data_IF_340698914905
#
_entry.id   IF_340698914905
#
_cell.length_a   1.000
_cell.length_b   1.000
_cell.length_c   1.000
_cell.angle_alpha   90.00
_cell.angle_beta   90.00
_cell.angle_gamma   90.00
#
_symmetry.space_group_name_H-M   'P 1'
#
loop_
_entity.id
_entity.type
_entity.pdbx_description
1 polymer ?
#
# COMPACT_ATOMS: atom_id res chain seq x y z
N UNK A 1 -8.35 -19.15 2.82
CA UNK A 1 -7.97 -18.85 1.58
C UNK A 1 -8.78 -18.13 1.29
N UNK A 2 -10.41 -18.62 0.84
CA UNK A 2 -11.62 -18.19 0.54
C UNK A 2 -11.81 -16.74 1.02
N UNK A 3 -12.01 -16.92 2.22
CA UNK A 3 -12.62 -15.69 3.23
C UNK A 3 -11.12 -14.50 3.06
N UNK A 4 -10.60 -14.49 3.13
CA UNK A 4 -9.03 -13.16 2.91
C UNK A 4 -9.31 -12.73 1.16
N UNK A 5 -9.62 -13.88 0.33
CA UNK A 5 -9.82 -13.78 -1.04
C UNK A 5 -11.30 -12.89 -1.36
N UNK A 6 -12.47 -13.47 -0.89
CA UNK A 6 -13.67 -12.87 -0.32
C UNK A 6 -13.46 -11.15 -0.08
N UNK A 7 -12.76 -10.96 1.11
CA UNK A 7 -12.72 -9.60 2.08
C UNK A 7 -12.19 -8.76 1.37
N UNK A 8 -11.30 -9.39 0.57
CA UNK A 8 -10.21 -7.90 -0.22
C UNK A 8 -10.86 -7.41 -1.26
N UNK A 9 -11.09 -5.69 -0.36
CA UNK A 9 -12.22 -4.96 -1.42
C UNK A 9 -10.80 -3.72 -2.25
N UNK A 10 -11.35 -3.42 -3.68
CA UNK A 10 -10.93 -2.32 -3.88
C UNK A 10 -11.81 -1.47 -3.81
N UNK A 11 -11.12 -0.26 -3.27
CA UNK A 11 -12.13 1.16 -2.96
C UNK A 11 -12.17 2.14 -3.35
N UNK A 12 -11.05 2.60 -4.22
CA UNK A 12 -10.70 2.97 -5.19
C UNK A 12 -9.44 2.73 -6.25
N UNK A 13 -10.00 3.02 -8.30
CA UNK A 13 -9.29 2.61 -9.09
C UNK A 13 -9.20 3.52 -9.72
N UNK A 14 -9.00 5.24 -9.90
CA UNK A 14 -9.52 6.31 -10.47
C UNK A 14 -8.92 5.85 -11.70
N UNK A 15 -7.62 5.24 -11.90
CA UNK A 15 -6.69 5.50 -12.86
C UNK A 15 -6.67 4.10 -13.62
N UNK A 16 -7.39 3.18 -13.78
CA UNK A 16 -7.48 2.29 -13.97
C UNK A 16 -5.88 1.13 -13.92
N UNK A 17 -5.14 1.40 -12.84
CA UNK A 17 -4.08 0.82 -12.52
C UNK A 17 -3.99 -0.58 -12.49
N UNK A 18 -4.95 -1.48 -11.99
CA UNK A 18 -5.49 -2.60 -12.30
C UNK A 18 -6.14 -3.70 -13.63
N UNK A 19 -5.13 -4.73 -13.57
CA UNK A 19 -4.36 -5.59 -12.77
C UNK A 19 -3.08 -4.86 -13.21
N UNK A 20 -1.74 -5.28 -12.38
CA UNK A 20 -0.38 -4.51 -12.97
C UNK A 20 0.20 -5.93 -13.85
N UNK A 21 1.07 -5.10 -14.21
CA UNK A 21 1.83 -6.10 -15.49
C UNK A 21 3.10 -5.93 -15.33
N UNK A 22 4.51 -6.57 -15.04
CA UNK A 22 5.62 -6.21 -15.33
C UNK A 22 6.46 -5.08 -16.69
N UNK A 23 5.06 -5.30 -17.40
CA UNK A 23 5.10 -4.69 -19.18
C UNK A 23 5.36 -3.13 -18.63
N UNK A 24 4.19 -2.77 -17.77
CA UNK A 24 3.42 -1.39 -17.87
C UNK A 24 4.23 -0.96 -16.44
N UNK A 25 4.58 -1.51 -15.33
CA UNK A 25 5.31 -0.69 -14.11
C UNK A 25 6.49 -1.64 -13.48
N UNK A 26 7.46 -2.03 -14.40
CA UNK A 26 8.48 -2.78 -14.21
C UNK A 26 9.00 -2.48 -12.47
N UNK A 27 9.42 -1.34 -12.35
CA UNK A 27 9.95 -1.19 -11.38
C UNK A 27 9.22 -0.53 -10.08
N UNK A 28 8.62 -1.23 -9.17
CA UNK A 28 7.75 -1.02 -7.76
C UNK A 28 9.19 -0.45 -6.58
N UNK A 29 8.51 0.37 -5.99
CA UNK A 29 9.13 0.41 -4.58
C UNK A 29 8.00 0.63 -4.00
N UNK A 30 8.74 -0.48 -2.73
CA UNK A 30 7.95 -0.70 -1.57
C UNK A 30 7.93 0.28 -0.27
N UNK A 31 6.55 0.76 -0.19
CA UNK A 31 6.74 1.61 1.28
C UNK A 31 6.13 1.14 2.48
N UNK A 32 6.91 0.67 3.78
CA UNK A 32 5.90 -0.14 4.88
C UNK A 32 5.62 1.29 5.62
N UNK A 33 4.54 1.18 6.22
CA UNK A 33 3.71 1.83 7.19
C UNK A 33 3.51 0.98 8.48
N UNK A 34 3.40 0.49 9.63
CA UNK A 34 3.12 -0.01 10.62
C UNK A 34 3.22 0.49 11.80
N UNK A 35 2.87 0.48 13.15
CA UNK A 35 3.10 0.87 14.26
C UNK A 35 2.90 -0.82 14.99
N UNK A 36 3.54 -1.80 14.39
CA UNK A 36 3.96 -2.98 15.29
C UNK A 36 5.52 -2.98 15.11
N UNK A 37 5.85 -3.91 16.49
CA UNK A 37 7.37 -3.82 16.51
C UNK A 37 7.96 -4.53 15.74
N UNK A 38 9.33 -4.17 14.96
CA UNK A 38 9.29 -4.46 13.95
C UNK A 38 10.85 -5.92 13.96
N UNK A 39 10.72 -7.05 13.47
CA UNK A 39 11.99 -7.92 13.29
C UNK A 39 13.70 -7.22 12.88
N UNK A 40 14.74 -7.61 13.39
CA UNK A 40 16.11 -6.98 13.25
C UNK A 40 15.92 -6.32 11.58
N UNK A 41 15.44 -6.83 10.65
CA UNK A 41 15.84 -6.92 9.75
C UNK A 41 14.83 -4.93 9.57
N UNK A 42 14.03 -5.36 10.42
CA UNK A 42 13.13 -3.53 9.99
C UNK A 42 11.95 -3.82 9.08
N UNK A 43 12.13 -4.81 8.43
CA UNK A 43 10.56 -4.97 7.66
C UNK A 43 9.71 -6.11 8.29
N UNK A 44 8.29 -5.52 8.01
CA UNK A 44 8.10 -7.26 8.52
C UNK A 44 7.81 -8.31 7.63
N UNK A 45 7.39 -9.63 8.07
CA UNK A 45 7.32 -10.65 7.10
C UNK A 45 6.28 -10.72 6.28
N UNK A 46 5.13 -9.93 6.38
CA UNK A 46 4.48 -9.97 5.52
C UNK A 46 5.08 -8.96 3.73
N UNK A 47 5.71 -7.54 4.61
CA UNK A 47 6.31 -6.93 3.58
C UNK A 47 6.98 -7.90 2.37
N UNK A 48 8.04 -8.67 3.07
CA UNK A 48 8.87 -9.51 2.67
C UNK A 48 8.31 -9.81 1.72
N UNK A 49 7.28 -11.51 2.30
CA UNK A 49 6.31 -12.20 1.33
C UNK A 49 5.96 -11.65 0.04
N UNK A 50 5.27 -9.58 0.44
CA UNK A 50 4.68 -9.44 -0.90
C UNK A 50 5.90 -9.20 -1.90
N UNK A 51 6.52 -8.25 -1.79
CA UNK A 51 8.08 -8.41 -2.39
C UNK A 51 8.69 -9.85 -3.07
N UNK A 52 8.81 -10.84 -2.14
CA UNK A 52 9.04 -12.16 -3.10
C UNK A 52 8.29 -12.65 -4.40
N UNK A 53 6.56 -12.30 -3.83
CA UNK A 53 5.57 -12.98 -4.50
C UNK A 53 5.79 -12.07 -5.56
N UNK A 54 6.07 -10.54 -5.72
CA UNK A 54 5.83 -9.43 -6.94
C UNK A 54 6.90 -9.81 -8.00
N UNK A 55 8.02 -10.09 -7.02
CA UNK A 55 9.73 -10.41 -7.85
C UNK A 55 8.97 -12.06 -8.80
N UNK A 56 8.34 -12.86 -8.17
CA UNK A 56 8.18 -13.60 -9.05
C UNK A 56 7.30 -13.33 -10.26
N UNK A 57 6.87 -12.95 -9.90
CA UNK A 57 5.84 -11.92 -11.51
C UNK A 57 6.82 -11.49 -11.98
N UNK A 58 7.65 -11.11 -12.02
CA UNK A 58 8.63 -10.45 -13.07
C UNK A 58 8.90 -8.94 -12.67
N UNK A 59 9.00 -8.28 -11.41
CA UNK A 59 8.99 -6.84 -11.34
C UNK A 59 10.19 -6.75 -10.12
N UNK A 60 10.81 -5.91 -10.95
CA UNK A 60 11.85 -5.51 -9.72
C UNK A 60 11.34 -4.46 -8.53
N UNK A 61 11.38 -4.97 -7.21
CA UNK A 61 10.99 -4.25 -6.23
C UNK A 61 12.15 -4.27 -5.24
N UNK A 62 12.45 -2.78 -5.03
CA UNK A 62 12.90 -2.07 -3.71
C UNK A 62 12.37 -1.85 -3.05
N UNK A 63 12.97 -1.39 -1.49
CA UNK A 63 11.96 -0.99 -0.32
C UNK A 63 12.42 0.72 -0.41
N UNK A 64 11.68 1.15 -0.20
CA UNK A 64 11.96 2.68 0.68
C UNK A 64 12.76 2.96 1.58
N UNK A 65 14.36 3.39 1.06
CA UNK A 65 15.33 3.26 2.60
C UNK A 65 14.65 4.11 3.28
N UNK A 66 14.54 3.47 4.49
CA UNK A 66 14.27 4.10 5.99
C UNK A 66 15.39 4.99 6.29
N UNK A 67 15.29 6.35 6.86
CA UNK A 67 16.54 6.77 7.72
C UNK A 67 17.56 7.15 7.23
N UNK A 68 17.93 7.01 5.84
CA UNK A 68 18.40 7.77 5.20
C UNK A 68 17.60 8.95 4.00
N UNK A 69 17.66 10.10 4.86
CA UNK A 69 17.82 11.06 3.62
C UNK A 69 18.07 10.81 2.25
N UNK A 70 17.22 11.38 1.36
CA UNK A 70 17.66 11.39 0.54
C UNK A 70 18.55 12.28 0.24
N UNK A 71 19.79 12.43 -0.85
CA UNK A 71 20.56 13.39 -0.82
C UNK A 71 20.21 14.61 -1.13
N UNK A 72 20.58 15.63 -0.72
CA UNK A 72 19.78 17.12 -0.77
C UNK A 72 19.21 17.24 -2.24
N UNK A 73 19.74 16.89 -2.77
CA UNK A 73 19.80 17.20 -4.51
C UNK A 73 18.94 15.77 -5.47
N UNK A 74 18.23 14.85 -4.32
CA UNK A 74 17.36 13.74 -4.93
C UNK A 74 16.09 14.44 -5.53
N UNK A 75 16.38 14.25 -6.63
CA UNK A 75 14.96 15.33 -7.56
C UNK A 75 13.44 14.18 -7.73
N UNK A 76 12.61 14.78 -7.93
CA UNK A 76 11.68 13.96 -8.66
C UNK A 76 11.80 13.07 -9.98
N UNK A 77 12.26 13.88 -10.80
CA UNK A 77 12.94 13.12 -12.33
C UNK A 77 14.06 11.71 -11.46
N UNK A 78 14.50 12.13 -10.91
CA UNK A 78 15.48 10.91 -10.76
C UNK A 78 14.88 9.63 -10.22
N UNK A 79 13.85 9.90 -9.11
CA UNK A 79 12.97 9.32 -8.83
C UNK A 79 12.16 8.56 -9.68
N UNK A 80 11.53 9.09 -10.68
CA UNK A 80 10.57 8.51 -11.48
C UNK A 80 11.96 7.93 -12.39
N UNK A 81 12.85 7.83 -12.57
CA UNK A 81 13.91 6.94 -13.27
C UNK A 81 14.11 5.42 -12.54
N UNK A 82 13.89 5.07 -11.57
CA UNK A 82 13.94 4.19 -10.86
C UNK A 82 12.50 3.65 -10.25
N UNK A 83 11.80 3.91 -10.33
CA UNK A 83 10.35 3.79 -9.70
C UNK A 83 9.21 4.27 -11.22
N UNK A 84 8.60 3.29 -11.00
CA UNK A 84 7.43 3.04 -12.17
C UNK A 84 6.33 3.14 -11.40
N UNK A 85 5.71 2.08 -9.93
CA UNK A 85 4.67 2.24 -8.95
C UNK A 85 5.42 2.55 -8.03
N UNK A 86 4.65 3.42 -7.04
CA UNK A 86 5.02 3.19 -5.46
C UNK A 86 3.50 2.36 -4.95
N UNK A 87 4.16 1.46 -4.42
CA UNK A 87 2.57 0.62 -3.27
C UNK A 87 3.12 0.96 -1.85
N UNK A 88 2.23 1.22 -0.93
CA UNK A 88 2.05 1.70 0.22
C UNK A 88 1.56 0.41 0.71
N UNK A 89 2.56 -0.17 1.97
CA UNK A 89 1.73 -1.26 2.95
C UNK A 89 1.34 -0.44 4.04
N UNK A 90 0.19 -0.82 4.22
CA UNK A 90 -0.07 0.06 5.86
C UNK A 90 -0.87 -0.78 6.39
N UNK A 91 0.18 -1.57 7.74
CA UNK A 91 -0.49 -2.34 8.88
C UNK A 91 -0.20 -1.37 10.10
N UNK A 92 -1.76 -1.25 10.04
CA UNK A 92 -1.85 0.08 12.02
C UNK A 92 -2.77 -0.68 12.88
N UNK A 93 -2.24 -1.41 13.66
CA UNK A 93 -3.54 -2.41 14.44
C UNK A 93 -4.23 -0.99 15.38
N UNK A 94 -5.28 -1.84 15.66
CA UNK A 94 -5.89 -0.79 16.80
C UNK A 94 -5.44 -1.75 18.25
N UNK A 95 -5.39 -0.99 19.10
CA UNK A 95 -4.42 -1.98 20.41
C UNK A 95 -5.22 -1.25 21.57
N UNK A 96 -5.07 -1.41 22.70
CA UNK A 96 -6.04 -1.44 24.03
C UNK A 96 -5.13 0.01 24.16
N UNK A 97 -6.53 1.18 25.01
CA UNK A 97 -5.61 2.18 25.14
C UNK A 97 -5.14 3.33 23.84
N UNK A 98 -5.22 2.94 22.72
CA UNK A 98 -4.92 3.67 21.98
C UNK A 98 -5.83 4.72 21.38
N UNK A 99 -6.02 5.82 21.55
CA UNK A 99 -6.68 7.00 21.19
C UNK A 99 -7.07 7.08 19.61
N UNK A 100 -5.71 6.69 19.09
CA UNK A 100 -5.77 7.39 17.63
C UNK A 100 -5.47 6.46 17.04
N UNK A 101 -5.55 6.30 15.70
CA UNK A 101 -5.27 5.13 14.87
C UNK A 101 -5.38 6.11 13.57
N UNK A 102 -4.10 6.54 13.63
CA UNK A 102 -4.13 7.32 12.48
C UNK A 102 -2.88 7.07 11.81
N UNK A 103 -2.40 7.35 10.95
CA UNK A 103 -1.12 7.18 10.13
C UNK A 103 0.22 8.38 10.34
N UNK A 104 1.21 7.82 11.10
CA UNK A 104 2.32 8.76 11.50
C UNK A 104 3.20 8.32 10.24
N UNK A 105 3.78 9.44 9.49
CA UNK A 105 4.79 9.32 8.81
C UNK A 105 6.18 9.93 9.48
N UNK A 106 7.04 8.32 9.25
CA UNK A 106 8.24 8.01 10.46
C UNK A 106 9.24 8.91 10.37
N UNK A 107 9.64 9.19 8.97
CA UNK A 107 10.38 10.29 8.13
C UNK A 107 10.82 11.60 8.69
N UNK A 108 11.74 12.02 8.33
CA UNK A 108 12.01 13.73 8.70
C UNK A 108 11.46 13.98 7.42
N UNK A 109 10.45 15.25 7.28
CA UNK A 109 9.74 15.42 6.61
C UNK A 109 8.66 15.18 5.93
N UNK A 110 8.23 13.72 6.47
CA UNK A 110 7.65 13.05 5.80
C UNK A 110 7.31 12.54 4.06
N UNK A 111 9.08 12.19 4.33
CA UNK A 111 9.30 11.52 2.80
C UNK A 111 8.49 10.16 2.37
N UNK A 112 7.86 9.53 3.06
CA UNK A 112 7.25 8.24 2.93
C UNK A 112 5.87 8.71 2.34
N UNK A 113 5.33 9.68 2.64
CA UNK A 113 3.81 9.95 2.12
C UNK A 113 3.57 9.94 1.14
N UNK A 114 2.66 9.87 0.54
CA UNK A 114 2.36 10.17 -0.85
C UNK A 114 2.08 11.53 -1.40
N UNK A 115 3.87 12.59 -1.30
CA UNK A 115 3.96 12.94 -2.16
C UNK A 115 3.41 13.27 -3.77
N UNK A 116 4.08 12.21 -4.30
CA UNK A 116 3.97 12.32 -5.68
C UNK A 116 2.76 11.64 -6.21
N UNK A 117 1.78 11.52 -5.68
CA UNK A 117 0.74 10.80 -5.77
C UNK A 117 0.19 11.37 -7.36
N UNK A 118 0.49 12.37 -8.24
CA UNK A 118 0.26 13.35 -8.91
C UNK A 118 1.23 12.76 -10.51
N UNK A 119 2.30 12.37 -9.80
CA UNK A 119 3.38 12.08 -10.76
C UNK A 119 3.61 10.69 -11.08
N UNK A 120 3.68 10.33 -10.10
CA UNK A 120 3.58 8.38 -10.57
C UNK A 120 2.75 7.59 -10.02
N UNK A 121 2.28 6.72 -10.24
CA UNK A 121 1.15 6.18 -9.83
C UNK A 121 1.29 5.56 -8.46
N UNK A 122 0.26 5.25 -7.84
CA UNK A 122 0.39 4.73 -6.21
C UNK A 122 -0.56 4.12 -6.09
N UNK A 123 -0.22 2.74 -5.39
CA UNK A 123 -0.98 1.57 -5.28
C UNK A 123 -1.05 1.91 -3.70
N UNK A 124 -2.27 2.04 -2.96
CA UNK A 124 -2.11 1.60 -1.25
C UNK A 124 -3.02 0.55 -0.78
N UNK A 125 -2.14 -0.03 -0.25
CA UNK A 125 -2.82 -1.58 0.46
C UNK A 125 -3.11 -1.49 1.84
N UNK A 126 -4.39 -1.76 2.28
CA UNK A 126 -4.38 -0.70 3.89
C UNK A 126 -5.05 -2.51 4.33
N UNK A 127 -4.22 -2.45 5.19
CA UNK A 127 -4.17 -3.96 6.66
C UNK A 127 -4.71 -3.76 7.62
N UNK A 128 -5.50 -4.72 8.08
CA UNK A 128 -6.12 -4.16 9.66
C UNK A 128 -6.73 -3.13 9.89
N UNK A 129 -6.99 -2.30 9.22
CA UNK A 129 -7.57 -1.09 9.82
C UNK A 129 -8.36 -0.24 8.69
N UNK A 130 -9.65 -0.54 8.33
CA UNK A 130 -10.27 0.01 6.96
C UNK A 130 -10.43 1.76 7.28
N UNK A 131 -10.09 2.58 7.89
CA UNK A 131 -9.99 4.01 7.90
C UNK A 131 -8.80 4.57 7.42
N UNK A 132 -7.75 3.87 7.16
CA UNK A 132 -6.67 4.43 6.53
C UNK A 132 -6.47 5.36 5.71
N UNK A 133 -7.34 5.55 4.84
CA UNK A 133 -8.07 6.44 4.18
C UNK A 133 -8.14 7.75 4.44
N UNK A 134 -8.78 8.11 5.07
CA UNK A 134 -8.64 9.63 5.55
C UNK A 134 -7.46 9.93 5.99
N UNK A 135 -5.98 9.76 5.93
CA UNK A 135 -5.05 10.12 6.20
C UNK A 135 -4.28 10.23 4.70
N UNK A 136 -4.92 9.66 3.39
CA UNK A 136 -4.50 9.34 2.20
C UNK A 136 -5.56 9.27 1.03
N UNK A 137 -6.49 10.38 1.56
CA UNK A 137 -7.41 10.72 0.43
C UNK A 137 -6.90 10.81 -0.85
N UNK A 138 -5.75 11.48 -1.48
CA UNK A 138 -5.24 11.78 -2.52
C UNK A 138 -4.72 10.79 -3.43
N UNK A 139 -5.16 9.30 -2.91
CA UNK A 139 -4.54 7.80 -3.10
C UNK A 139 -5.54 7.80 -4.37
N UNK A 140 -5.02 7.41 -5.41
CA UNK A 140 -6.07 7.33 -6.88
C UNK A 140 -6.43 6.13 -6.35
N UNK A 141 -5.59 4.82 -6.26
CA UNK A 141 -5.95 3.52 -6.45
C UNK A 141 -5.52 2.73 -5.39
N UNK A 142 -7.14 2.29 -4.35
CA UNK A 142 -6.76 1.97 -2.84
C UNK A 142 -7.89 0.45 -2.48
N UNK A 143 -7.12 -0.09 -1.93
CA UNK A 143 -7.33 -1.26 -1.30
C UNK A 143 -7.08 -1.77 -0.01
N UNK A 144 -8.69 -1.83 0.54
CA UNK A 144 -8.84 -2.97 2.20
C UNK A 144 -8.17 -4.15 2.23
N UNK A 145 -7.57 -4.57 2.91
CA UNK A 145 -7.47 -6.45 3.40
C UNK A 145 -8.31 -6.13 4.69
N UNK A 146 -8.33 -5.60 5.19
CA UNK A 146 -8.65 -5.89 6.95
C UNK A 146 -8.09 -6.85 7.76
N UNK A 147 -6.85 -7.57 7.25
CA UNK A 147 -6.09 -8.78 8.46
C UNK A 147 -4.64 -8.95 7.77
N UNK A 148 -3.89 -8.63 8.62
CA UNK A 148 -2.60 -9.16 7.95
C UNK A 148 -1.69 -10.25 8.28
N UNK A 149 -1.55 -10.96 7.60
CA UNK A 149 -1.20 -12.19 7.85
C UNK A 149 -0.57 -12.69 5.57
N UNK A 150 0.46 -14.07 6.09
CA UNK A 150 0.40 -14.38 4.34
C UNK A 150 -0.52 -14.98 3.49
N UNK A 151 -1.45 -15.40 4.27
CA UNK A 151 -3.16 -16.25 3.33
C UNK A 151 -3.68 -14.68 3.11
N UNK A 152 -3.48 -13.53 3.56
CA UNK A 152 -4.47 -12.10 2.74
C UNK A 152 -3.32 -11.66 2.02
N UNK A 153 -1.64 -11.90 2.00
CA UNK A 153 -0.51 -11.59 1.09
C UNK A 153 -1.12 -12.37 -0.25
N UNK A 154 -0.91 -13.75 -0.21
CA UNK A 154 -1.29 -14.48 -1.64
C UNK A 154 -2.63 -14.28 -2.14
N UNK A 155 -3.69 -13.77 -1.16
CA UNK A 155 -4.69 -13.14 -2.06
C UNK A 155 -4.73 -12.06 -2.73
N UNK A 156 -4.23 -11.18 -2.22
CA UNK A 156 -3.61 -9.78 -2.59
C UNK A 156 -3.28 -9.69 -3.75
N UNK A 157 -2.03 -10.86 -4.05
CA UNK A 157 -1.25 -11.04 -5.49
C UNK A 157 -2.14 -11.07 -6.50
N UNK A 158 -2.76 -12.10 -5.91
CA UNK A 158 -3.53 -12.80 -7.09
C UNK A 158 -5.17 -12.13 -7.55
N UNK A 159 -5.33 -11.00 -6.53
CA UNK A 159 -6.10 -9.87 -7.06
C UNK A 159 -5.24 -8.55 -8.15
N UNK A 160 -3.98 -8.86 -7.47
CA UNK A 160 -3.37 -7.36 -8.14
C UNK A 160 -3.03 -7.66 -9.73
N UNK A 161 -2.93 -9.22 -9.89
CA UNK A 161 -2.26 -9.79 -10.88
C UNK A 161 -3.69 -9.81 -11.97
N UNK A 162 -4.40 -9.96 -11.52
CA UNK A 162 -6.29 -10.28 -12.01
C UNK A 162 -6.26 -11.33 -12.31
N UNK A 163 -5.85 -12.08 -11.48
CA UNK A 163 -6.59 -13.70 -11.76
C UNK A 163 -7.78 -13.77 -10.87
N UNK A 164 -7.76 -12.98 -9.67
CA UNK A 164 -8.97 -12.99 -8.87
C UNK A 164 -9.64 -11.73 -8.98
N UNK A 165 -10.84 -11.61 -8.86
CA UNK A 165 -12.02 -11.03 -9.13
C UNK A 165 -11.83 -9.48 -7.49
N UNK A 166 -11.94 -8.43 -7.52
CA UNK A 166 -12.77 -7.83 -6.62
C UNK A 166 -13.97 -8.24 -6.28
N UNK A 167 -14.36 -8.97 -4.91
CA UNK A 167 -15.76 -9.01 -4.45
C UNK A 167 -16.49 -8.13 -3.56
N UNK A 168 -15.64 -7.84 -2.61
CA UNK A 168 -15.11 -7.18 -1.30
C UNK A 168 -16.79 -6.00 -1.63
N UNK A 169 -17.05 -5.66 -0.50
CA UNK A 169 -17.74 -4.46 -0.51
C UNK A 169 -17.32 -3.67 0.81
N UNK A 170 -16.66 -2.12 1.16
CA UNK A 170 -16.26 -1.95 1.91
C UNK A 170 -17.31 -1.91 3.10
N UNK A 171 -17.32 -1.95 4.53
CA UNK A 171 -18.77 -2.07 5.48
C UNK A 171 -18.11 -1.01 5.99
N UNK A 172 -17.63 0.07 5.91
CA UNK A 172 -17.50 1.22 6.65
C UNK A 172 -17.06 2.48 5.11
N UNK A 173 -18.04 3.79 5.83
CA UNK A 173 -17.66 4.89 4.90
C UNK A 173 -16.80 5.62 5.68
N UNK A 174 -15.24 5.84 5.22
CA UNK A 174 -14.31 6.48 6.43
C UNK A 174 -14.58 8.16 6.53
N UNK A 175 -15.46 8.71 5.66
CA UNK A 175 -15.54 9.62 5.72
C UNK A 175 -16.90 10.10 5.94
N UNK A 176 -18.02 9.41 6.64
CA UNK A 176 -19.50 9.27 6.78
C UNK A 176 -19.97 10.29 5.48
N UNK A 177 -20.19 9.99 4.78
CA UNK A 177 -20.98 10.43 3.48
C UNK A 177 -20.34 12.16 3.48
N UNK A 178 -19.31 12.86 3.85
CA UNK A 178 -19.25 14.34 3.96
C UNK A 178 -18.45 14.70 2.85
N UNK A 179 -17.29 13.39 2.09
CA UNK A 179 -16.04 13.92 0.94
C UNK A 179 -17.09 12.47 0.25
N UNK A 180 -16.49 12.68 -1.22
CA UNK A 180 -16.93 11.57 -2.56
C UNK A 180 -15.69 10.43 -2.50
N UNK A 181 -16.03 9.56 -1.83
CA UNK A 181 -15.14 8.05 -2.10
C UNK A 181 -15.20 7.27 -3.12
N UNK A 182 -16.36 7.61 -3.58
CA UNK A 182 -16.90 6.74 -4.99
C UNK A 182 -15.41 6.61 -6.11
N UNK A 183 -15.55 5.00 -6.24
CA UNK A 183 -14.91 4.53 -7.21
C UNK A 183 -14.81 4.83 -8.76
#
# INVERSE_FOLDING_TARGET
>A
ERIADQSITLVKNKENLLPLTPRKTPKIKLIQITNERLPESGILKEVELLKELLEKEGFEVSYFKDGKYPDVDFSLEDYKKETDLVIYFANMKVGSNQTTIRITWDDFLGESSPKYVCDLPSLFLSFSNPYHLVDVPMVRTYINAYTCNATTVYAMVEKLMGRSEFKGISPVDPFAGLWDTKL
#
